data_IF_780978704062
#
_entry.id   IF_780978704062
#
_cell.length_a   1.000
_cell.length_b   1.000
_cell.length_c   1.000
_cell.angle_alpha   90.00
_cell.angle_beta   90.00
_cell.angle_gamma   90.00
#
_symmetry.space_group_name_H-M   'P 1'
#
loop_
_entity.id
_entity.type
_entity.pdbx_description
1 polymer ?
#
# COMPACT_ATOMS: atom_id res chain seq x y z
N UNK A 1 8.51 -37.90 51.90
CA UNK A 1 8.44 -37.10 51.50
C UNK A 1 9.73 -36.61 51.46
N UNK A 2 9.84 -35.60 49.92
CA UNK A 2 10.57 -34.30 49.42
C UNK A 2 10.04 -34.28 47.99
N UNK A 3 9.81 -32.81 47.97
CA UNK A 3 8.92 -31.97 46.85
C UNK A 3 9.81 -31.84 45.60
N UNK A 4 9.27 -32.45 44.37
CA UNK A 4 10.07 -31.18 43.13
C UNK A 4 8.80 -30.52 42.50
N UNK A 5 8.69 -29.29 43.07
CA UNK A 5 7.82 -28.47 42.21
C UNK A 5 8.71 -27.97 41.31
N UNK A 6 7.92 -28.08 40.32
CA UNK A 6 8.42 -27.96 38.40
C UNK A 6 7.88 -26.03 38.39
N UNK A 7 8.89 -25.50 38.08
CA UNK A 7 8.29 -24.17 37.75
C UNK A 7 7.85 -24.55 36.17
N UNK A 8 6.37 -23.81 36.24
CA UNK A 8 5.67 -23.70 34.77
C UNK A 8 6.37 -22.14 34.84
N UNK A 9 6.93 -21.78 33.84
CA UNK A 9 6.96 -20.48 33.04
C UNK A 9 5.67 -20.36 32.35
N UNK A 10 4.88 -19.25 33.06
CA UNK A 10 4.29 -18.72 32.14
C UNK A 10 4.59 -18.20 31.02
N UNK A 11 3.99 -18.37 29.59
CA UNK A 11 4.63 -17.72 28.59
C UNK A 11 3.39 -16.87 28.52
N UNK A 12 3.98 -15.54 28.42
CA UNK A 12 3.18 -14.09 28.51
C UNK A 12 2.74 -14.52 27.26
N UNK A 13 1.47 -13.83 27.09
CA UNK A 13 0.81 -13.60 25.18
C UNK A 13 1.50 -12.93 24.29
N UNK A 14 2.36 -12.85 23.07
CA UNK A 14 2.50 -12.24 22.45
C UNK A 14 1.46 -10.95 21.71
N UNK A 15 -0.40 -11.21 22.17
CA UNK A 15 -0.89 -10.38 21.61
C UNK A 15 -0.81 -9.23 22.12
N UNK A 16 -0.38 -8.97 23.44
CA UNK A 16 0.24 -7.42 24.12
C UNK A 16 1.05 -6.66 23.08
N UNK A 17 2.12 -7.10 22.64
CA UNK A 17 3.04 -6.27 21.95
C UNK A 17 2.68 -6.00 20.29
N UNK A 18 1.86 -6.78 19.65
CA UNK A 18 1.47 -6.17 18.43
C UNK A 18 0.47 -4.71 18.64
N UNK A 19 0.13 -4.60 19.64
CA UNK A 19 -0.85 -3.73 20.09
C UNK A 19 -0.36 -2.12 19.73
N UNK A 20 1.03 -2.61 20.48
CA UNK A 20 2.04 -1.32 20.67
C UNK A 20 2.63 -0.59 19.57
N UNK A 21 2.39 -1.52 18.66
CA UNK A 21 3.19 -1.19 17.19
C UNK A 21 2.30 -0.33 16.16
N UNK A 22 1.21 0.11 16.79
CA UNK A 22 -0.24 0.30 15.34
C UNK A 22 -0.05 1.88 15.97
N UNK A 23 0.26 2.60 16.90
CA UNK A 23 0.07 4.14 16.98
C UNK A 23 0.60 5.00 15.95
N UNK A 24 0.19 5.69 15.27
CA UNK A 24 0.77 6.51 14.46
C UNK A 24 1.19 7.89 15.54
N UNK A 25 2.10 7.83 15.80
CA UNK A 25 3.08 9.01 16.43
C UNK A 25 1.98 10.38 15.82
N UNK A 26 1.11 10.92 16.18
CA UNK A 26 0.33 12.04 15.89
C UNK A 26 1.34 13.82 15.57
N UNK A 27 2.08 14.11 15.09
CA UNK A 27 2.50 15.53 15.05
C UNK A 27 1.82 16.18 15.21
N UNK A 28 1.96 17.33 16.22
CA UNK A 28 0.53 18.32 16.86
C UNK A 28 0.50 18.95 15.38
N UNK A 29 -0.54 19.34 15.27
CA UNK A 29 -1.48 19.86 14.10
C UNK A 29 -1.34 21.54 14.44
N UNK A 30 -0.65 22.03 13.43
CA UNK A 30 -0.38 23.62 12.87
C UNK A 30 -1.34 24.39 13.26
N UNK A 31 -1.34 24.95 14.26
CA UNK A 31 -2.78 25.90 14.18
C UNK A 31 -2.98 27.30 13.70
N UNK A 32 -4.02 26.54 12.83
CA UNK A 32 -4.40 27.87 11.46
C UNK A 32 -5.38 28.50 11.97
N UNK A 33 -5.41 29.98 11.99
CA UNK A 33 -6.27 30.67 12.09
C UNK A 33 -7.51 31.06 10.94
N UNK A 34 -8.86 31.40 10.94
CA UNK A 34 -9.42 31.71 10.03
C UNK A 34 -9.57 32.40 9.31
N UNK A 35 -9.57 33.02 8.46
CA UNK A 35 -9.99 34.21 7.47
C UNK A 35 -11.34 34.76 7.16
N UNK A 36 -11.73 35.27 7.81
CA UNK A 36 -13.49 35.73 7.46
C UNK A 36 -13.74 37.09 5.82
N UNK A 37 -13.80 36.76 5.18
CA UNK A 37 -13.61 37.85 4.09
C UNK A 37 -15.75 37.69 3.80
N UNK A 38 -16.03 39.16 3.64
CA UNK A 38 -17.11 39.15 3.02
C UNK A 38 -17.26 39.25 1.58
N UNK A 39 -18.24 38.44 0.70
CA UNK A 39 -18.20 37.69 -0.53
C UNK A 39 -19.70 38.33 -0.85
N UNK A 40 -20.24 38.61 -2.31
CA UNK A 40 -21.35 38.69 -2.61
C UNK A 40 -21.73 37.04 -3.34
N UNK A 41 -23.06 36.80 -3.07
CA UNK A 41 -23.23 35.74 -4.28
C UNK A 41 -22.45 35.22 -5.22
N UNK A 42 -22.49 36.04 -5.85
CA UNK A 42 -21.75 36.43 -7.66
C UNK A 42 -20.46 36.31 -7.27
N UNK A 43 -19.56 36.92 -6.24
CA UNK A 43 -18.03 36.70 -6.07
C UNK A 43 -17.90 35.38 -5.58
N UNK A 44 -18.35 34.78 -4.79
CA UNK A 44 -18.56 33.52 -4.21
C UNK A 44 -18.67 32.36 -5.59
N UNK A 45 -19.79 32.81 -6.29
CA UNK A 45 -20.48 31.45 -7.45
C UNK A 45 -18.82 31.50 -8.16
N UNK A 46 -18.31 32.81 -8.81
CA UNK A 46 -17.33 32.84 -9.38
C UNK A 46 -15.61 32.67 -9.38
N UNK A 47 -16.17 32.53 -7.93
CA UNK A 47 -14.28 31.91 -6.71
C UNK A 47 -14.63 30.62 -7.12
N UNK A 48 -15.83 30.03 -6.82
CA UNK A 48 -16.04 28.47 -6.76
C UNK A 48 -15.68 27.88 -8.28
N UNK A 49 -16.19 28.42 -9.33
CA UNK A 49 -15.83 27.96 -11.03
C UNK A 49 -14.22 28.16 -11.19
N UNK A 50 -13.87 29.31 -10.35
CA UNK A 50 -12.21 29.45 -10.71
C UNK A 50 -11.35 28.02 -10.00
N UNK A 51 -12.33 27.90 -8.84
CA UNK A 51 -11.52 26.87 -7.63
C UNK A 51 -11.34 25.10 -8.18
N UNK A 52 -12.34 25.20 -9.10
CA UNK A 52 -12.68 24.02 -10.14
C UNK A 52 -12.50 22.52 -9.29
N UNK A 53 -11.83 21.97 -9.24
CA UNK A 53 -11.24 20.56 -8.72
C UNK A 53 -10.91 20.93 -6.95
N UNK A 54 -10.28 22.26 -6.16
CA UNK A 54 -10.00 22.05 -5.59
C UNK A 54 -11.01 23.10 -4.46
N UNK A 55 -10.92 22.86 -2.62
CA UNK A 55 -11.45 24.04 -2.20
C UNK A 55 -11.36 25.18 -2.12
N UNK A 56 -12.95 25.99 -2.20
CA UNK A 56 -12.50 27.48 -2.16
C UNK A 56 -11.08 27.84 -1.55
N UNK A 57 -10.90 27.57 -0.04
CA UNK A 57 -10.28 28.04 0.72
C UNK A 57 -8.90 27.77 0.44
N UNK A 58 -8.53 26.63 -0.09
CA UNK A 58 -7.08 26.16 -1.24
C UNK A 58 -6.91 26.73 -1.93
N UNK A 59 -8.07 27.46 -2.89
CA UNK A 59 -7.35 27.95 -4.05
C UNK A 59 -7.44 29.48 -3.86
N UNK A 60 -8.08 30.08 -3.07
CA UNK A 60 -8.12 31.15 -1.86
C UNK A 60 -6.53 31.51 -1.33
N UNK A 61 -6.32 30.53 -0.80
CA UNK A 61 -4.62 30.41 -0.44
C UNK A 61 -3.76 30.45 -1.44
N UNK A 62 -3.85 29.53 -2.43
CA UNK A 62 -3.29 29.61 -3.45
C UNK A 62 -2.77 31.06 -4.25
N UNK A 63 -4.18 31.96 -4.63
CA UNK A 63 -4.28 33.05 -5.53
C UNK A 63 -2.70 33.82 -4.33
N UNK A 64 -3.45 34.08 -2.75
CA UNK A 64 -2.39 35.50 -2.11
C UNK A 64 -1.25 34.47 -1.80
N UNK A 65 -0.98 33.48 -1.79
CA UNK A 65 0.15 32.85 -1.48
C UNK A 65 1.03 31.90 -2.40
N UNK A 66 0.91 32.18 -3.75
CA UNK A 66 1.48 31.36 -5.44
C UNK A 66 3.22 31.24 -4.81
N UNK A 67 3.73 32.87 -4.47
CA UNK A 67 4.57 32.82 -4.60
C UNK A 67 5.83 32.13 -3.19
N UNK A 68 5.13 31.64 -1.95
CA UNK A 68 5.67 31.12 -0.73
C UNK A 68 5.40 29.45 -0.61
N UNK A 69 4.28 29.12 -0.99
CA UNK A 69 4.28 28.02 -0.87
C UNK A 69 4.61 27.04 -2.48
N UNK A 70 5.51 26.48 -2.41
CA UNK A 70 5.85 25.49 -3.51
C UNK A 70 4.22 24.57 -3.50
N UNK A 71 3.32 24.50 -4.31
CA UNK A 71 2.31 24.22 -4.59
C UNK A 71 2.18 22.42 -3.74
N UNK A 72 1.67 22.77 -2.56
CA UNK A 72 1.56 21.47 -2.44
C UNK A 72 0.38 20.48 -3.17
N UNK A 73 1.49 20.15 -4.42
CA UNK A 73 0.47 18.72 -5.52
C UNK A 73 0.01 17.64 -4.71
N UNK A 74 -1.64 18.31 -4.43
CA UNK A 74 -2.63 17.08 -4.12
C UNK A 74 -2.24 15.94 -5.12
N UNK A 75 -1.90 14.85 -4.56
CA UNK A 75 -1.97 13.56 -5.62
C UNK A 75 -2.78 13.80 -6.30
N UNK A 76 -3.42 13.36 -7.41
CA UNK A 76 -4.36 13.37 -8.18
C UNK A 76 -5.26 11.80 -7.90
N UNK A 77 -6.06 12.24 -7.46
CA UNK A 77 -7.18 10.88 -7.24
C UNK A 77 -7.20 9.00 -7.59
N UNK A 78 -6.85 9.59 -9.31
CA UNK A 78 -6.21 8.52 -9.87
C UNK A 78 -4.89 7.56 -9.49
N UNK A 79 -4.06 8.48 -8.76
CA UNK A 79 -3.02 8.11 -8.55
C UNK A 79 -2.97 7.24 -6.88
N UNK A 80 -4.37 7.29 -6.75
CA UNK A 80 -4.83 6.45 -5.36
C UNK A 80 -5.62 5.19 -5.73
N UNK A 81 -6.74 5.36 -6.97
CA UNK A 81 -7.41 4.40 -7.45
C UNK A 81 -6.44 3.36 -7.74
N UNK A 82 -5.37 3.74 -8.86
CA UNK A 82 -4.56 2.92 -9.25
C UNK A 82 -3.47 2.17 -8.30
N UNK A 83 -2.98 3.15 -7.73
CA UNK A 83 -2.33 2.29 -6.62
C UNK A 83 -3.08 0.91 -5.71
N UNK A 84 -4.52 1.74 -5.40
CA UNK A 84 -5.74 0.79 -4.81
C UNK A 84 -5.60 -0.74 -5.66
N UNK A 85 -5.82 -0.92 -6.97
CA UNK A 85 -6.24 -2.18 -7.71
C UNK A 85 -4.96 -2.97 -8.04
N UNK A 86 -4.04 -1.73 -8.41
CA UNK A 86 -2.19 -2.41 -8.18
C UNK A 86 -2.12 -3.51 -6.87
N UNK A 87 -2.17 -3.11 -5.67
CA UNK A 87 -2.25 -3.38 -4.34
C UNK A 87 -3.59 -4.81 -4.11
N UNK A 88 -4.82 -4.43 -4.52
CA UNK A 88 -5.78 -5.34 -4.72
C UNK A 88 -5.07 -6.86 -5.78
N UNK A 89 -4.78 -6.56 -7.22
CA UNK A 89 -3.86 -7.77 -7.99
C UNK A 89 -2.98 -8.15 -7.31
N UNK A 90 -1.85 -7.29 -6.31
CA UNK A 90 -0.67 -7.86 -5.74
C UNK A 90 -1.35 -9.05 -4.51
N UNK A 91 -2.29 -8.56 -3.92
CA UNK A 91 -2.72 -9.31 -2.45
C UNK A 91 -3.46 -10.98 -3.33
N UNK A 92 -4.26 -10.48 -4.66
CA UNK A 92 -4.73 -12.20 -5.34
C UNK A 92 -3.44 -12.79 -5.85
N UNK A 93 -2.36 -12.15 -6.22
CA UNK A 93 -1.58 -12.94 -6.59
C UNK A 93 -0.73 -13.80 -5.41
N UNK A 94 -0.82 -13.24 -4.47
CA UNK A 94 -0.13 -13.47 -3.14
C UNK A 94 -1.25 -14.99 -2.56
N UNK A 95 -2.60 -14.61 -2.67
CA UNK A 95 -3.59 -15.54 -1.95
C UNK A 95 -3.79 -16.53 -2.87
N UNK A 96 -3.10 -16.86 -4.49
CA UNK A 96 -3.42 -17.86 -5.25
C UNK A 96 -2.34 -18.81 -5.14
N UNK A 97 -1.19 -18.68 -4.64
CA UNK A 97 -0.35 -19.77 -4.11
C UNK A 97 0.76 -20.18 -5.29
N UNK A 98 0.36 -19.51 -6.53
CA UNK A 98 0.85 -20.53 -8.08
C UNK A 98 1.92 -19.99 -7.90
N UNK A 99 3.41 -19.22 -7.96
CA UNK A 99 4.35 -19.51 -7.38
C UNK A 99 4.79 -20.89 -6.86
N UNK A 100 4.29 -20.83 -5.59
CA UNK A 100 4.65 -22.21 -4.61
C UNK A 100 4.42 -23.43 -5.16
N UNK A 101 3.15 -23.50 -5.99
CA UNK A 101 2.34 -24.52 -6.52
C UNK A 101 3.04 -24.64 -7.86
N UNK A 102 4.00 -23.90 -8.58
CA UNK A 102 4.52 -24.31 -9.91
C UNK A 102 5.62 -24.88 -9.39
N UNK A 103 6.29 -24.54 -8.27
CA UNK A 103 7.66 -24.35 -7.61
C UNK A 103 7.34 -25.88 -7.50
N UNK A 104 6.72 -26.27 -6.57
CA UNK A 104 6.12 -28.02 -6.15
C UNK A 104 6.36 -29.12 -7.36
N UNK A 105 5.59 -28.39 -8.83
CA UNK A 105 5.72 -29.08 -9.43
C UNK A 105 7.13 -29.13 -10.44
N UNK A 106 7.65 -27.80 -10.50
CA UNK A 106 8.94 -27.96 -11.12
C UNK A 106 10.19 -28.91 -10.44
N UNK A 107 9.97 -29.01 -9.26
CA UNK A 107 10.77 -29.61 -7.94
C UNK A 107 10.53 -31.03 -8.26
N UNK A 108 8.92 -31.47 -8.32
CA UNK A 108 8.34 -33.00 -8.60
C UNK A 108 9.06 -33.24 -10.04
N UNK A 109 9.18 -32.73 -11.00
CA UNK A 109 9.47 -32.72 -12.21
C UNK A 109 11.16 -33.04 -12.22
N UNK A 110 11.88 -32.09 -11.49
CA UNK A 110 13.31 -32.27 -11.25
C UNK A 110 14.02 -33.44 -10.98
N UNK A 111 13.22 -34.08 -9.21
CA UNK A 111 13.30 -35.39 -9.09
C UNK A 111 12.84 -36.55 -9.89
N UNK A 112 12.51 -36.50 -10.54
CA UNK A 112 11.81 -37.88 -11.46
C UNK A 112 10.39 -38.13 -11.24
N UNK A 113 10.00 -37.19 -10.01
CA UNK A 113 8.64 -37.99 -9.53
C UNK A 113 7.60 -37.63 -10.38
N UNK A 114 7.61 -36.82 -11.02
CA UNK A 114 6.66 -36.18 -12.34
C UNK A 114 7.04 -36.89 -13.92
N UNK A 115 6.44 -37.58 -14.32
CA UNK A 115 7.02 -38.14 -15.70
C UNK A 115 6.12 -36.55 -16.51
N UNK A 116 7.15 -35.95 -17.07
CA UNK A 116 6.60 -34.75 -17.60
C UNK A 116 7.85 -35.00 -18.83
N UNK A 117 7.54 -34.49 -20.48
CA UNK A 117 8.50 -34.23 -21.24
C UNK A 117 9.61 -32.80 -20.71
N UNK A 118 10.43 -32.76 -21.50
CA UNK A 118 11.34 -31.49 -21.10
C UNK A 118 10.85 -30.26 -21.59
N UNK A 119 9.92 -30.60 -22.32
CA UNK A 119 9.72 -29.12 -23.41
C UNK A 119 8.11 -28.71 -22.07
N UNK A 120 7.62 -29.37 -21.57
CA UNK A 120 6.43 -29.53 -20.62
C UNK A 120 7.48 -28.87 -19.06
N UNK A 121 8.18 -29.39 -18.69
CA UNK A 121 8.99 -28.77 -17.86
C UNK A 121 9.72 -27.43 -18.01
N UNK A 122 9.63 -26.97 -19.18
CA UNK A 122 10.22 -25.47 -19.88
C UNK A 122 9.34 -24.65 -19.35
N UNK A 123 8.27 -24.83 -19.54
CA UNK A 123 6.87 -23.94 -19.69
C UNK A 123 6.34 -23.99 -18.33
N UNK A 124 6.53 -24.64 -17.67
CA UNK A 124 6.52 -24.67 -16.33
C UNK A 124 7.66 -23.37 -15.15
N UNK A 125 8.68 -23.97 -15.50
CA UNK A 125 9.64 -22.37 -15.32
C UNK A 125 9.45 -21.34 -16.15
N UNK A 126 9.12 -21.06 -17.50
CA UNK A 126 9.06 -19.99 -17.99
C UNK A 126 7.51 -19.25 -17.43
N UNK A 127 6.43 -20.03 -17.05
CA UNK A 127 5.40 -19.70 -16.15
C UNK A 127 5.83 -19.37 -14.74
N UNK A 128 6.49 -19.48 -14.35
CA UNK A 128 7.03 -19.29 -13.02
C UNK A 128 8.36 -17.76 -12.90
N UNK A 129 9.03 -17.84 -14.27
CA UNK A 129 9.49 -16.03 -14.52
C UNK A 129 8.62 -15.27 -14.76
N UNK A 130 7.49 -15.70 -15.28
CA UNK A 130 6.71 -14.38 -15.37
C UNK A 130 5.85 -13.94 -14.36
N UNK A 131 5.61 -14.83 -13.54
CA UNK A 131 4.91 -14.47 -11.94
C UNK A 131 5.53 -13.70 -11.41
N UNK A 132 7.07 -14.24 -11.33
CA UNK A 132 7.87 -13.52 -10.33
C UNK A 132 7.73 -12.13 -11.25
N UNK A 133 8.52 -11.98 -12.49
CA UNK A 133 8.06 -10.41 -13.00
C UNK A 133 6.99 -10.05 -12.83
N UNK A 134 5.68 -9.94 -13.03
CA UNK A 134 4.56 -9.57 -12.41
C UNK A 134 4.48 -9.33 -11.06
N UNK A 135 5.58 -9.70 -9.91
CA UNK A 135 4.90 -9.61 -8.28
C UNK A 135 5.86 -8.17 -8.30
N UNK A 136 7.07 -8.87 -9.05
CA UNK A 136 8.09 -7.31 -8.80
C UNK A 136 7.64 -5.96 -9.43
N UNK A 137 6.84 -5.90 -11.01
CA UNK A 137 6.58 -4.90 -11.77
C UNK A 137 5.49 -4.41 -10.50
N UNK A 138 4.32 -4.88 -10.07
CA UNK A 138 3.54 -4.31 -8.97
C UNK A 138 4.34 -3.92 -7.72
N UNK A 139 5.25 -4.64 -7.51
CA UNK A 139 5.67 -4.15 -6.11
C UNK A 139 6.57 -2.58 -6.29
N UNK A 140 7.17 -2.73 -7.25
CA UNK A 140 8.02 -1.35 -8.32
C UNK A 140 6.88 -0.08 -8.42
N UNK A 141 5.53 -0.80 -8.47
CA UNK A 141 4.27 0.75 -9.05
C UNK A 141 3.68 0.74 -7.68
N UNK A 142 4.16 0.09 -6.62
CA UNK A 142 3.60 0.37 -5.24
C UNK A 142 4.57 1.34 -4.86
N UNK A 143 6.12 1.27 -5.16
CA UNK A 143 6.85 1.79 -3.80
C UNK A 143 7.77 1.15 -3.25
N UNK A 144 7.56 -0.27 -2.96
CA UNK A 144 7.80 -1.20 -1.85
C UNK A 144 9.42 -1.88 -2.45
N UNK A 145 10.34 -0.98 -3.25
CA UNK A 145 11.19 -1.77 -3.40
C UNK A 145 12.24 -1.78 -2.25
N UNK A 146 12.33 -2.96 -1.29
CA UNK A 146 13.64 -3.20 -0.54
C UNK A 146 13.93 -4.01 -0.68
#
# INVERSE_FOLDING_TARGET
MSGGKRDDKAAKPLKAEFSQSVRPATSPRRKTIPVTIRLTEAERAQLEEMADAMTLSTYIRACLFAKEEKRRKRRPGSAVADKKAIAEALALLGQSRMASNLNQLAHQANIGALVIEDRERAKIEEAYGYILSLRTLLMAALGQER
#
